data_IF_619660450371
#
_entry.id   IF_619660450371
#
_cell.length_a   1.000
_cell.length_b   1.000
_cell.length_c   1.000
_cell.angle_alpha   90.00
_cell.angle_beta   90.00
_cell.angle_gamma   90.00
#
_symmetry.space_group_name_H-M   'P 1'
#
loop_
_entity.id
_entity.type
_entity.pdbx_description
1 polymer ?
#
# COMPACT_ATOMS: atom_id res chain seq x y z
N UNK A 1 -32.46 18.74 -39.31
CA UNK A 1 -31.33 17.97 -38.47
C UNK A 1 -32.41 17.39 -37.09
N UNK A 2 -32.61 16.00 -37.04
CA UNK A 2 -33.89 15.30 -36.35
C UNK A 2 -33.45 15.25 -34.53
N UNK A 3 -34.46 15.61 -33.80
CA UNK A 3 -34.42 15.63 -32.42
C UNK A 3 -34.52 14.78 -31.78
N UNK A 4 -34.98 13.51 -31.99
CA UNK A 4 -34.31 12.64 -31.84
C UNK A 4 -33.17 12.19 -31.79
N UNK A 5 -32.03 12.02 -32.05
CA UNK A 5 -30.48 11.82 -32.41
C UNK A 5 -29.33 12.14 -31.54
N UNK A 6 -30.30 13.79 -31.29
CA UNK A 6 -29.87 14.73 -29.65
C UNK A 6 -29.55 14.17 -28.70
N UNK A 7 -31.25 13.60 -28.38
CA UNK A 7 -32.10 12.85 -27.28
C UNK A 7 -30.87 11.72 -27.12
N UNK A 8 -30.52 10.91 -28.40
CA UNK A 8 -29.91 9.70 -27.76
C UNK A 8 -28.46 9.56 -27.45
N UNK A 9 -28.07 10.73 -27.90
CA UNK A 9 -26.39 11.45 -27.71
C UNK A 9 -26.46 11.48 -26.56
N UNK A 10 -27.15 12.53 -25.64
CA UNK A 10 -27.60 12.88 -24.59
C UNK A 10 -27.38 12.23 -23.15
N UNK A 11 -28.81 10.94 -23.79
CA UNK A 11 -28.66 9.38 -22.65
C UNK A 11 -27.58 8.50 -23.08
N UNK A 12 -26.88 8.70 -23.95
CA UNK A 12 -25.52 8.00 -23.86
C UNK A 12 -24.27 8.27 -23.23
N UNK A 13 -24.29 10.03 -23.21
CA UNK A 13 -23.10 10.27 -22.00
C UNK A 13 -23.75 10.41 -20.64
N UNK A 14 -24.92 10.44 -20.22
CA UNK A 14 -25.46 10.98 -19.04
C UNK A 14 -25.07 9.31 -18.45
N UNK A 15 -25.79 8.26 -19.32
CA UNK A 15 -25.64 6.43 -18.90
C UNK A 15 -23.86 6.58 -18.68
N UNK A 16 -22.79 6.81 -19.10
CA UNK A 16 -21.85 6.49 -19.28
C UNK A 16 -21.00 7.21 -17.51
N UNK A 17 -21.52 8.46 -17.21
CA UNK A 17 -21.12 8.97 -15.97
C UNK A 17 -22.01 8.45 -15.34
N UNK A 18 -23.05 8.08 -15.01
CA UNK A 18 -23.70 7.61 -13.73
C UNK A 18 -23.34 6.12 -13.45
N UNK A 19 -22.80 5.23 -15.07
CA UNK A 19 -21.92 3.92 -14.63
C UNK A 19 -20.77 4.45 -14.08
N UNK A 20 -19.88 4.76 -14.37
CA UNK A 20 -18.54 5.70 -13.88
C UNK A 20 -18.93 5.75 -12.47
N UNK A 21 -19.39 6.79 -12.30
CA UNK A 21 -19.96 7.01 -10.43
C UNK A 21 -20.60 5.84 -9.50
N UNK A 22 -20.89 4.95 -9.99
CA UNK A 22 -21.53 3.54 -9.39
C UNK A 22 -20.66 2.58 -9.28
N UNK A 23 -19.90 2.37 -9.85
CA UNK A 23 -18.63 1.61 -9.76
C UNK A 23 -17.52 2.30 -9.04
N UNK A 24 -17.12 3.48 -8.98
CA UNK A 24 -16.48 4.29 -7.78
C UNK A 24 -16.92 3.92 -6.57
N UNK A 25 -17.76 3.83 -6.13
CA UNK A 25 -18.89 3.84 -4.95
C UNK A 25 -18.61 2.90 -3.93
N UNK A 26 -18.55 1.45 -4.50
CA UNK A 26 -17.85 0.76 -3.63
C UNK A 26 -16.64 -0.40 -4.06
N UNK A 27 -16.00 0.13 -5.07
CA UNK A 27 -14.59 -0.58 -5.62
C UNK A 27 -13.56 0.70 -4.33
N UNK A 28 -14.02 1.52 -4.52
CA UNK A 28 -12.67 2.62 -3.66
C UNK A 28 -13.01 2.29 -1.90
N UNK A 29 -14.19 1.85 -1.43
CA UNK A 29 -13.89 1.57 0.18
C UNK A 29 -13.51 0.12 0.34
N UNK A 30 -14.05 -0.65 -0.49
CA UNK A 30 -13.24 -1.90 -0.54
C UNK A 30 -12.13 -1.86 -0.69
N UNK A 31 -11.10 -1.07 -1.46
CA UNK A 31 -9.38 -0.91 -1.80
C UNK A 31 -9.13 -0.79 -0.26
N UNK A 32 -10.09 0.52 0.37
CA UNK A 32 -9.13 1.27 1.42
C UNK A 32 -9.54 0.21 2.58
N UNK A 33 -10.17 -0.75 2.48
CA UNK A 33 -10.76 -1.52 3.55
C UNK A 33 -9.43 -3.00 3.56
N UNK A 34 -9.01 -3.24 2.41
CA UNK A 34 -7.66 -4.18 1.66
C UNK A 34 -6.71 -3.93 2.02
N UNK A 35 -6.62 -2.67 1.74
CA UNK A 35 -4.97 -1.95 1.99
C UNK A 35 -4.87 -1.51 3.09
N UNK A 36 -5.90 -1.26 4.20
CA UNK A 36 -5.85 -0.79 5.79
C UNK A 36 -5.52 -2.06 5.98
N UNK A 37 -6.04 -3.43 6.12
CA UNK A 37 -5.86 -4.55 6.74
C UNK A 37 -4.32 -5.14 6.34
N UNK A 38 -4.02 -4.93 5.16
CA UNK A 38 -2.90 -5.06 4.96
C UNK A 38 -1.46 -4.59 5.59
N UNK A 39 -1.45 -3.35 6.09
CA UNK A 39 -0.59 -2.54 6.85
C UNK A 39 -0.85 -3.14 7.86
N UNK A 40 -1.89 -2.83 8.70
CA UNK A 40 -2.37 -3.47 10.14
C UNK A 40 -1.86 -4.88 10.59
N UNK A 41 -1.93 -5.70 9.22
CA UNK A 41 -1.40 -7.51 9.23
C UNK A 41 0.09 -7.04 9.75
N UNK A 42 0.74 -6.64 8.45
CA UNK A 42 2.00 -6.53 8.29
C UNK A 42 3.07 -5.58 9.44
N UNK A 43 2.53 -4.61 9.92
CA UNK A 43 2.43 -3.67 10.82
C UNK A 43 2.56 -4.37 12.42
N UNK A 44 1.61 -5.24 12.78
CA UNK A 44 1.44 -6.25 13.76
C UNK A 44 2.16 -7.26 13.69
N UNK A 45 2.66 -8.13 12.70
CA UNK A 45 3.77 -8.90 12.39
C UNK A 45 5.29 -8.36 12.95
N UNK A 46 5.87 -7.24 12.25
CA UNK A 46 6.45 -6.58 12.34
C UNK A 46 6.76 -6.19 14.21
N UNK A 47 5.81 -6.33 14.78
CA UNK A 47 5.82 -5.69 16.39
C UNK A 47 6.15 -7.30 16.64
N UNK A 48 5.56 -8.06 16.48
CA UNK A 48 5.65 -9.55 17.56
C UNK A 48 7.54 -9.75 17.08
N UNK A 49 7.52 -9.63 16.00
CA UNK A 49 8.83 -10.68 15.47
C UNK A 49 9.55 -9.08 15.45
N UNK A 50 9.63 -8.39 16.23
CA UNK A 50 11.12 -7.21 16.61
C UNK A 50 12.34 -7.36 16.15
N UNK A 51 12.87 -8.78 16.77
CA UNK A 51 14.28 -9.66 16.19
C UNK A 51 14.56 -9.23 14.95
N UNK A 52 13.55 -10.17 14.00
CA UNK A 52 13.96 -10.60 12.79
C UNK A 52 13.93 -9.40 12.24
N UNK A 53 13.04 -8.28 12.12
CA UNK A 53 12.78 -6.97 11.27
C UNK A 53 14.02 -6.35 11.84
N UNK A 54 14.69 -6.54 13.10
CA UNK A 54 15.61 -5.84 13.38
C UNK A 54 17.00 -5.86 12.45
N UNK A 55 17.06 -6.95 12.54
CA UNK A 55 17.90 -8.25 11.89
C UNK A 55 17.81 -7.77 10.71
N UNK A 56 16.79 -7.99 9.66
CA UNK A 56 16.84 -7.40 8.36
C UNK A 56 17.31 -5.63 8.33
N UNK A 57 16.72 -5.04 9.09
CA UNK A 57 17.27 -3.90 9.34
C UNK A 57 18.71 -3.50 8.93
N UNK A 58 19.35 -4.52 10.07
CA UNK A 58 20.63 -4.23 9.83
C UNK A 58 21.39 -5.22 8.90
N UNK A 59 20.58 -6.09 8.22
CA UNK A 59 21.32 -6.86 7.00
C UNK A 59 21.79 -5.55 5.57
N UNK A 60 20.98 -4.48 5.86
CA UNK A 60 20.67 -3.61 4.64
C UNK A 60 21.96 -2.54 4.72
N UNK A 61 22.41 -2.27 5.94
CA UNK A 61 23.41 -1.90 6.47
C UNK A 61 23.75 -0.54 5.33
N UNK A 62 23.13 0.56 5.44
CA UNK A 62 22.96 1.43 5.42
C UNK A 62 22.20 2.51 6.39
N UNK A 63 21.76 1.87 7.58
CA UNK A 63 21.18 2.66 8.72
C UNK A 63 22.20 2.20 9.71
N UNK A 64 22.61 3.40 10.81
CA UNK A 64 23.31 3.66 12.19
C UNK A 64 22.17 2.41 13.22
N UNK A 65 23.18 1.91 13.83
CA UNK A 65 22.32 1.11 14.98
C UNK A 65 21.38 1.59 15.65
N UNK A 66 21.59 2.89 16.15
CA UNK A 66 21.01 3.50 16.71
C UNK A 66 19.28 3.98 16.12
N UNK A 67 19.72 4.45 14.63
CA UNK A 67 18.35 4.24 13.60
C UNK A 67 17.63 3.11 13.36
N UNK A 68 18.17 1.87 13.36
CA UNK A 68 17.53 0.32 13.33
C UNK A 68 17.00 0.70 14.40
N UNK A 69 17.25 0.79 15.73
CA UNK A 69 16.12 0.40 16.97
C UNK A 69 15.34 1.68 16.67
N UNK A 70 15.71 2.96 17.25
CA UNK A 70 14.41 3.86 16.78
C UNK A 70 13.14 3.57 15.69
N UNK A 71 13.66 3.09 14.16
CA UNK A 71 12.91 2.79 13.09
C UNK A 71 11.97 1.14 13.35
N UNK A 72 12.79 -0.19 13.88
CA UNK A 72 12.13 -0.83 14.51
C UNK A 72 10.58 -0.45 14.96
N UNK A 73 11.06 0.81 15.97
CA UNK A 73 10.18 1.06 17.03
C UNK A 73 8.72 1.71 16.36
N UNK A 74 9.62 2.83 15.68
CA UNK A 74 8.28 3.53 14.93
C UNK A 74 7.82 2.84 14.07
N UNK A 75 8.41 2.59 13.05
CA UNK A 75 7.65 1.84 11.34
C UNK A 75 6.49 0.91 11.88
N UNK A 76 6.62 0.19 12.83
CA UNK A 76 5.00 -1.13 12.65
C UNK A 76 4.42 -0.03 13.56
N UNK A 77 4.36 0.88 14.72
CA UNK A 77 3.40 1.71 14.26
C UNK A 77 2.54 2.97 13.86
N UNK A 78 3.43 3.12 13.02
CA UNK A 78 3.35 4.46 12.15
C UNK A 78 2.34 3.32 10.70
N UNK A 79 2.70 1.77 10.20
CA UNK A 79 1.90 1.32 9.69
C UNK A 79 0.82 0.55 9.96
N UNK A 80 0.25 0.33 11.68
CA UNK A 80 -0.47 -0.30 12.07
C UNK A 80 -1.64 1.12 12.13
N UNK A 81 -1.13 2.43 12.37
CA UNK A 81 -1.70 3.45 12.58
C UNK A 81 -2.68 4.28 11.30
N UNK A 82 -1.41 4.23 10.46
CA UNK A 82 -2.49 4.49 8.78
C UNK A 82 -2.92 3.43 8.57
N UNK A 83 -2.94 2.19 8.69
CA UNK A 83 -3.34 1.29 8.21
C UNK A 83 -5.17 1.21 8.87
N UNK A 84 -5.63 1.80 10.61
CA UNK A 84 -6.29 1.77 11.17
C UNK A 84 -7.38 3.16 10.32
N UNK A 85 -6.58 4.14 10.09
CA UNK A 85 -6.84 5.19 9.39
C UNK A 85 -7.55 5.18 8.20
N UNK A 86 -6.85 4.49 7.21
CA UNK A 86 -7.64 4.22 6.34
C UNK A 86 -8.41 3.16 5.86
N UNK A 87 -8.92 2.53 7.16
CA UNK A 87 -10.02 1.85 7.09
C UNK A 87 -11.18 2.60 7.60
N UNK A 88 -11.32 4.03 8.23
CA UNK A 88 -12.08 4.59 8.59
C UNK A 88 -12.22 6.25 7.78
N UNK A 89 -11.47 5.55 6.21
CA UNK A 89 -11.59 6.66 5.57
C UNK A 89 -11.20 7.85 5.85
N UNK A 90 -10.08 8.20 7.02
CA UNK A 90 -10.18 9.57 7.94
C UNK A 90 -8.69 9.77 6.65
N UNK A 91 -9.40 11.20 6.25
CA UNK A 91 -8.27 12.16 5.10
C UNK A 91 -7.59 11.29 3.61
N UNK A 92 -8.35 10.01 3.34
CA UNK A 92 -8.14 9.20 2.38
C UNK A 92 -6.93 9.88 1.73
N UNK A 93 -6.57 11.08 1.01
CA UNK A 93 -5.58 11.38 -0.04
C UNK A 93 -4.10 11.74 1.09
N UNK A 94 -4.22 11.57 1.88
CA UNK A 94 -3.11 11.75 2.57
C UNK A 94 -2.50 10.58 3.07
N UNK A 95 -3.06 9.73 3.67
CA UNK A 95 -3.09 8.23 3.76
C UNK A 95 -2.65 7.29 2.85
N UNK A 96 -3.37 7.24 1.56
CA UNK A 96 -2.91 6.94 0.37
C UNK A 96 -1.65 7.64 -0.11
N UNK A 97 -1.10 8.53 0.17
CA UNK A 97 0.32 8.49 -0.24
C UNK A 97 1.28 8.32 0.58
N UNK A 98 0.81 8.58 2.11
CA UNK A 98 1.87 7.95 2.95
C UNK A 98 1.85 6.77 3.04
N UNK A 99 1.20 6.04 2.90
CA UNK A 99 1.37 4.65 2.36
C UNK A 99 1.71 3.71 1.62
N UNK A 100 1.79 4.58 0.17
CA UNK A 100 2.48 4.64 -1.18
C UNK A 100 3.66 4.78 -0.90
N UNK A 101 4.35 5.84 -0.40
CA UNK A 101 5.58 6.43 -0.08
C UNK A 101 6.30 5.23 0.58
N UNK A 102 5.38 4.69 1.93
CA UNK A 102 6.09 3.59 2.49
C UNK A 102 6.58 2.57 2.00
N UNK A 103 5.76 2.18 1.28
CA UNK A 103 5.83 0.47 0.02
C UNK A 103 6.66 0.61 -0.69
N UNK A 104 6.98 1.96 -1.28
CA UNK A 104 8.08 3.03 -2.11
C UNK A 104 9.15 2.48 -1.56
N UNK A 105 9.61 2.72 -0.47
CA UNK A 105 10.62 2.78 -0.20
C UNK A 105 11.41 1.85 0.50
N UNK A 106 10.32 0.77 1.45
CA UNK A 106 10.62 -0.98 1.55
C UNK A 106 10.67 -1.21 0.34
N UNK A 107 10.10 -1.84 -1.01
CA UNK A 107 10.36 -2.29 -1.96
C UNK A 107 11.54 -1.88 -2.76
N UNK A 108 11.97 -0.55 -2.51
CA UNK A 108 13.18 -0.01 -3.27
C UNK A 108 14.63 -0.58 -2.52
N UNK A 109 14.40 -0.64 -0.80
CA UNK A 109 15.24 -0.88 0.12
C UNK A 109 15.73 -2.14 -0.04
N UNK A 110 14.55 -3.86 -0.67
CA UNK A 110 14.71 -4.51 -0.44
C UNK A 110 14.66 -4.84 -1.40
N UNK A 111 14.60 -4.32 -2.57
CA UNK A 111 15.48 -4.36 -3.79
C UNK A 111 17.06 -4.42 -3.82
N UNK A 112 17.38 -3.19 -3.51
CA UNK A 112 18.63 -3.16 -3.99
C UNK A 112 19.30 -3.94 -3.29
N UNK A 113 18.79 -4.33 -1.69
CA UNK A 113 19.45 -5.72 -0.57
C UNK A 113 19.86 -6.59 -1.85
N UNK A 114 18.64 -6.99 -2.57
CA UNK A 114 18.58 -8.04 -3.53
C UNK A 114 19.67 -8.10 -4.39
N UNK A 115 19.97 -6.93 -4.99
CA UNK A 115 20.95 -7.05 -6.04
C UNK A 115 22.03 -6.72 -5.52
N UNK A 116 22.67 -6.47 -4.24
CA UNK A 116 23.67 -6.57 -3.37
C UNK A 116 24.04 -7.69 -2.71
N UNK A 117 23.36 -9.27 -3.15
CA UNK A 117 23.65 -10.53 -2.80
C UNK A 117 23.32 -10.71 -1.00
N UNK A 118 22.40 -9.56 -0.49
CA UNK A 118 22.49 -10.00 0.88
C UNK A 118 21.32 -11.02 0.99
N UNK A 119 21.38 -11.77 1.90
CA UNK A 119 20.63 -12.29 2.39
C UNK A 119 19.15 -11.85 3.23
N UNK A 120 18.33 -11.33 2.46
CA UNK A 120 16.78 -10.62 3.02
C UNK A 120 16.20 -11.45 3.15
N UNK A 121 15.83 -11.83 4.35
CA UNK A 121 14.26 -12.41 5.15
C UNK A 121 13.31 -11.58 4.87
N UNK A 122 12.44 -12.44 4.47
CA UNK A 122 10.98 -11.50 4.01
C UNK A 122 10.13 -10.96 5.44
N UNK A 123 10.83 -9.50 5.84
CA UNK A 123 10.35 -9.47 7.77
C UNK A 123 8.42 -9.01 7.77
N UNK A 124 8.25 -9.66 6.91
CA UNK A 124 6.46 -9.25 6.99
C UNK A 124 6.14 -11.15 7.13
N UNK A 125 6.53 -12.18 6.94
CA UNK A 125 6.30 -13.23 7.85
C UNK A 125 7.50 -14.24 8.56
N UNK A 126 7.39 -14.36 9.63
CA UNK A 126 8.07 -15.37 10.53
C UNK A 126 8.03 -16.57 10.17
N UNK A 127 9.11 -17.06 10.48
CA UNK A 127 8.93 -18.81 9.94
C UNK A 127 8.96 -19.40 8.12
N UNK A 128 8.94 -18.49 7.49
CA UNK A 128 9.53 -18.72 5.69
C UNK A 128 10.74 -18.81 5.43
N UNK A 129 12.21 -19.37 6.09
CA UNK A 129 13.04 -19.69 6.01
C UNK A 129 13.10 -19.71 3.60
N UNK A 130 12.04 -18.60 3.09
CA UNK A 130 12.02 -18.70 1.73
C UNK A 130 12.43 -17.20 1.80
N UNK A 131 13.59 -17.09 0.70
CA UNK A 131 13.87 -16.01 0.19
C UNK A 131 13.09 -15.01 -1.01
N UNK A 132 13.28 -13.92 -0.23
CA UNK A 132 12.67 -13.10 -0.80
C UNK A 132 11.57 -13.43 -2.42
N UNK A 133 10.05 -14.10 -2.87
CA UNK A 133 9.94 -14.09 -3.83
C UNK A 133 9.39 -13.68 -4.53
N UNK A 134 8.83 -13.36 -6.22
CA UNK A 134 8.43 -12.68 -7.36
C UNK A 134 7.23 -12.38 -6.29
N UNK A 135 6.31 -12.74 -5.47
CA UNK A 135 4.97 -12.94 -5.01
C UNK A 135 5.45 -11.45 -3.89
N UNK A 136 6.53 -11.41 -3.39
CA UNK A 136 6.41 -9.95 -2.43
C UNK A 136 6.34 -8.78 -3.53
N UNK A 137 7.24 -9.38 -4.42
CA UNK A 137 7.23 -7.45 -5.55
C UNK A 137 5.94 -7.35 -6.47
N UNK A 138 5.19 -8.63 -6.50
CA UNK A 138 3.90 -8.62 -6.86
C UNK A 138 2.94 -8.30 -5.88
N UNK A 139 2.57 -8.93 -4.93
CA UNK A 139 1.76 -7.97 -3.77
C UNK A 139 2.16 -6.60 -3.57
N UNK A 140 3.51 -6.21 -3.28
CA UNK A 140 3.36 -5.18 -2.86
C UNK A 140 3.49 -3.99 -4.37
N UNK A 141 3.31 -4.07 -5.43
CA UNK A 141 2.94 -3.71 -6.92
C UNK A 141 1.32 -3.45 -6.76
N UNK A 142 0.50 -4.01 -6.13
CA UNK A 142 -0.51 -4.59 -6.59
C UNK A 142 -1.05 -3.58 -5.32
N UNK A 143 -0.51 -3.33 -4.55
CA UNK A 143 -0.71 -2.24 -2.99
C UNK A 143 -0.33 -0.78 -3.56
N UNK A 144 0.46 -0.93 -4.14
CA UNK A 144 1.32 0.40 -5.01
C UNK A 144 -0.07 0.96 -5.89
N UNK A 145 -0.27 0.38 -6.53
CA UNK A 145 -1.26 0.16 -7.41
C UNK A 145 -2.90 1.01 -7.16
N UNK A 146 -3.55 -0.15 -6.02
CA UNK A 146 -4.34 0.57 -5.44
C UNK A 146 -4.41 1.53 -4.02
N UNK A 147 -3.28 1.87 -3.79
CA UNK A 147 -3.17 3.54 -3.19
C UNK A 147 -3.06 4.48 -4.10
N UNK A 148 -2.35 4.34 -5.62
CA UNK A 148 -2.64 5.23 -6.27
C UNK A 148 -3.92 5.56 -6.94
N UNK A 149 -4.72 4.31 -7.48
CA UNK A 149 -5.78 4.90 -7.73
C UNK A 149 -6.83 5.19 -6.77
N UNK A 150 -6.62 4.89 -5.20
CA UNK A 150 -7.57 5.52 -4.41
C UNK A 150 -7.11 7.29 -4.24
N UNK A 151 -5.52 7.41 -4.34
CA UNK A 151 -5.52 8.46 -4.51
C UNK A 151 -6.43 9.73 -5.66
N UNK A 152 -6.15 9.03 -6.94
CA UNK A 152 -6.34 9.26 -7.70
C UNK A 152 -7.73 10.01 -8.05
N UNK A 153 -8.46 9.13 -7.17
CA UNK A 153 -10.31 8.76 -7.08
C UNK A 153 -10.64 10.39 -5.91
N UNK A 154 -9.96 9.93 -5.18
CA UNK A 154 -9.72 10.96 -4.03
C UNK A 154 -9.66 12.67 -4.42
N UNK A 155 -8.87 12.78 -5.25
CA UNK A 155 -8.60 14.00 -6.64
C UNK A 155 -9.57 14.52 -6.94
N UNK A 156 -10.29 13.71 -7.44
CA UNK A 156 -12.04 14.00 -8.49
C UNK A 156 -12.79 14.55 -7.87
N UNK A 157 -13.01 14.33 -6.28
CA UNK A 157 -13.85 14.70 -5.58
C UNK A 157 -14.00 16.02 -4.97
#
# INVERSE_FOLDING_TARGET
MNRTEGQSARNRIARRHLWKQQLTNHLVPLLCVTVGIAFVASGSLKVIYWSQFSDALMSYGFLPSLIINAAGLALPWIEITLGLMMMVRWRVSIIAGALATLLLIFTGVTAIAILQGRPVECGCFPGAMEPVSWGYFFRNGLLILSCFYILASARKQ
#
